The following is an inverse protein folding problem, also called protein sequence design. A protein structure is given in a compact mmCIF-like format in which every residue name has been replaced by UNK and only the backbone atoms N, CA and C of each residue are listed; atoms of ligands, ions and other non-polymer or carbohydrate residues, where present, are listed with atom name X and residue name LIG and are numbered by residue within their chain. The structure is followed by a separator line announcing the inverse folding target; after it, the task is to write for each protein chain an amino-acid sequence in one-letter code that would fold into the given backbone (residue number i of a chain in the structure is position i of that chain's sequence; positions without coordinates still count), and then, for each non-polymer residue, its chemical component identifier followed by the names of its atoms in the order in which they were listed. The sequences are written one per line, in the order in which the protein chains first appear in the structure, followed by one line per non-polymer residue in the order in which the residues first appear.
data_IF_433018961981
#
_entry.id   IF_433018961981
#
_cell.length_a   1.000
_cell.length_b   1.000
_cell.length_c   1.000
_cell.angle_alpha   90.00
_cell.angle_beta   90.00
_cell.angle_gamma   90.00
#
_symmetry.space_group_name_H-M   'P 1'
#
loop_
_entity.id
_entity.type
_entity.pdbx_description
1 polymer ?
#
# COMPACT_ATOMS: atom_id res chain seq x y z
N UNK A 1 -7.85 -1.74 8.38
CA UNK A 1 -6.75 -1.09 9.22
C UNK A 1 -6.38 0.03 8.92
N UNK A 2 -6.79 0.84 10.58
CA UNK A 2 -6.42 2.07 10.25
C UNK A 2 -5.21 2.81 10.40
N UNK A 3 -3.94 3.39 9.52
CA UNK A 3 -2.87 4.02 9.03
C UNK A 3 -1.46 3.17 8.79
N UNK A 4 -1.78 2.04 8.14
CA UNK A 4 -0.84 1.31 7.71
C UNK A 4 0.03 2.28 6.41
N UNK A 5 -0.63 2.88 5.95
CA UNK A 5 -0.27 4.09 5.38
C UNK A 5 -0.39 5.67 6.09
N UNK A 6 -0.19 6.11 6.81
CA UNK A 6 -0.16 7.22 7.59
C UNK A 6 -0.80 8.57 6.89
N UNK A 7 -0.73 8.80 5.47
CA UNK A 7 -1.34 10.01 4.81
C UNK A 7 -2.90 9.95 4.52
N UNK A 8 -3.87 8.83 5.52
CA UNK A 8 -5.17 8.85 5.29
C UNK A 8 -5.99 9.48 6.41
N UNK A 9 -4.90 10.08 7.64
CA UNK A 9 -5.59 10.76 8.83
C UNK A 9 -5.67 11.92 8.48
N UNK A 10 -5.07 12.85 7.76
CA UNK A 10 -5.30 13.86 7.72
C UNK A 10 -6.57 14.64 6.97
N UNK A 11 -7.42 15.58 7.31
CA UNK A 11 -8.88 15.99 6.91
C UNK A 11 -9.04 16.54 6.27
N UNK A 12 -7.77 16.63 4.97
CA UNK A 12 -7.49 17.16 3.78
C UNK A 12 -7.68 15.95 2.85
N UNK A 13 -7.60 14.84 3.08
CA UNK A 13 -8.09 13.22 2.50
C UNK A 13 -9.72 13.21 2.34
N UNK A 14 -10.15 13.79 3.57
CA UNK A 14 -11.72 13.29 3.09
C UNK A 14 -12.46 13.96 1.73
N UNK A 15 -12.14 15.49 1.25
CA UNK A 15 -12.32 15.36 -0.25
C UNK A 15 -11.57 14.55 -1.31
N UNK A 16 -11.35 14.03 -0.89
CA UNK A 16 -10.11 12.66 -2.09
C UNK A 16 -11.14 11.92 -2.16
N UNK A 17 -11.35 11.38 -0.93
CA UNK A 17 -12.26 10.03 -0.69
C UNK A 17 -13.66 10.57 -0.99
N UNK A 18 -13.95 11.69 -0.94
CA UNK A 18 -15.29 11.83 -1.56
C UNK A 18 -15.53 12.09 -3.18
N UNK A 19 -14.57 12.90 -3.74
CA UNK A 19 -14.32 12.41 -4.95
C UNK A 19 -14.36 10.95 -5.69
N UNK A 20 -13.91 9.89 -5.22
CA UNK A 20 -13.73 8.62 -5.63
C UNK A 20 -15.41 7.97 -5.49
N UNK A 21 -15.98 8.04 -4.51
CA UNK A 21 -17.27 7.86 -3.43
C UNK A 21 -18.21 8.30 -4.42
N UNK A 22 -18.14 10.01 -4.91
CA UNK A 22 -19.13 10.42 -5.91
C UNK A 22 -19.03 10.35 -7.24
N UNK A 23 -17.81 10.00 -7.55
CA UNK A 23 -17.39 10.25 -9.42
C UNK A 23 -16.86 9.13 -9.92
N UNK A 24 -15.93 8.36 -8.71
CA UNK A 24 -15.69 6.98 -9.01
C UNK A 24 -16.62 6.09 -9.54
N UNK A 25 -16.18 4.84 -10.31
CA UNK A 25 -16.65 3.99 -10.83
C UNK A 25 -16.32 2.60 -9.43
N UNK A 26 -17.60 2.43 -9.42
CA UNK A 26 -17.62 0.92 -8.30
C UNK A 26 -17.42 -0.49 -9.02
N UNK A 27 -16.39 -1.03 -8.02
CA UNK A 27 -16.06 -2.38 -8.72
C UNK A 27 -16.10 -3.51 -7.46
N UNK A 28 -16.80 -4.50 -7.62
CA UNK A 28 -16.32 -5.53 -6.42
C UNK A 28 -14.94 -5.85 -7.26
N UNK A 29 -14.01 -6.87 -6.28
CA UNK A 29 -12.76 -7.86 -6.79
C UNK A 29 -12.78 -8.78 -6.00
N UNK A 30 -12.93 -10.27 -7.12
CA UNK A 30 -12.52 -11.24 -5.89
C UNK A 30 -10.87 -11.56 -5.36
N UNK A 31 -10.89 -12.18 -4.74
CA UNK A 31 -9.59 -12.39 -3.67
C UNK A 31 -8.47 -13.28 -5.00
N UNK A 32 -7.71 -12.94 -5.47
CA UNK A 32 -6.41 -13.17 -6.54
C UNK A 32 -6.53 -12.64 -7.77
N UNK A 33 -7.33 -11.67 -7.91
CA UNK A 33 -8.18 -10.42 -8.97
C UNK A 33 -6.61 -9.40 -9.08
N UNK A 34 -6.30 -9.18 -9.84
CA UNK A 34 -5.27 -8.24 -10.30
C UNK A 34 -5.97 -6.64 -10.36
N UNK A 35 -5.81 -5.70 -9.37
CA UNK A 35 -5.92 -3.77 -10.18
C UNK A 35 -5.12 -3.98 -10.91
N UNK A 36 -3.92 -3.64 -10.83
CA UNK A 36 -2.48 -3.90 -11.88
C UNK A 36 -1.33 -4.66 -11.65
N UNK A 37 -0.93 -4.90 -13.28
CA UNK A 37 -0.14 -6.18 -13.23
C UNK A 37 1.08 -4.81 -13.95
N UNK A 38 2.23 -5.79 -13.50
CA UNK A 38 3.62 -5.25 -14.05
C UNK A 38 4.28 -5.06 -15.28
N UNK A 39 4.78 -4.60 -15.66
CA UNK A 39 4.64 -4.04 -17.05
C UNK A 39 3.36 -3.83 -18.05
N UNK A 40 2.35 -3.95 -17.87
CA UNK A 40 1.67 -3.52 -18.57
C UNK A 40 0.81 -1.82 -17.99
N UNK A 41 0.76 -0.98 -19.00
CA UNK A 41 0.12 0.23 -19.05
C UNK A 41 -1.11 0.31 -17.70
N UNK A 42 -0.66 1.53 -16.48
CA UNK A 42 -1.83 1.71 -15.92
C UNK A 42 -2.15 3.23 -15.73
N UNK A 43 -3.08 3.03 -15.64
CA UNK A 43 -4.18 4.67 -15.89
C UNK A 43 -5.28 4.73 -14.87
N UNK A 44 -5.11 3.59 -13.27
CA UNK A 44 -6.30 3.99 -12.70
C UNK A 44 -5.78 3.75 -11.52
N UNK A 45 -6.10 4.74 -10.13
CA UNK A 45 -6.44 4.36 -9.17
C UNK A 45 -7.49 3.64 -8.18
N UNK A 46 -7.60 3.88 -6.92
CA UNK A 46 -8.80 3.59 -6.15
C UNK A 46 -8.91 4.13 -5.06
N UNK A 47 -10.01 4.14 -4.40
CA UNK A 47 -10.16 3.98 -3.09
C UNK A 47 -10.34 2.55 -2.25
N UNK A 48 -10.16 1.89 -1.60
CA UNK A 48 -10.60 0.73 -1.20
C UNK A 48 -11.61 0.75 -0.01
N UNK A 49 -12.89 0.49 -0.15
CA UNK A 49 -14.37 0.83 0.97
C UNK A 49 -14.04 -0.55 2.31
N UNK A 50 -13.57 -2.04 1.13
CA UNK A 50 -13.53 -2.71 1.54
C UNK A 50 -12.27 -3.49 1.12
N UNK A 51 -11.57 -4.61 1.82
CA UNK A 51 -11.01 -5.89 1.88
C UNK A 51 -9.10 -5.02 1.56
N UNK A 52 -8.29 -5.93 1.03
CA UNK A 52 -6.93 -5.53 1.33
C UNK A 52 -6.52 -6.09 0.03
N UNK A 53 -4.91 -5.24 -0.25
CA UNK A 53 -4.48 -5.30 -1.51
C UNK A 53 -2.97 -5.43 -1.47
N UNK A 54 -1.99 -6.27 -2.02
CA UNK A 54 -0.54 -6.58 -2.03
C UNK A 54 0.04 -5.70 -2.90
N UNK A 55 1.03 -4.96 -3.12
CA UNK A 55 1.96 -4.75 -4.22
C UNK A 55 2.86 -5.53 -3.97
N UNK A 56 3.05 -6.45 -5.44
CA UNK A 56 4.31 -7.55 -5.72
C UNK A 56 4.71 -7.00 -6.93
N UNK A 57 6.25 -7.01 -6.80
CA UNK A 57 7.40 -6.37 -7.95
C UNK A 57 7.78 -8.01 -7.92
N UNK A 58 8.35 -8.62 -8.98
CA UNK A 58 8.66 -9.54 -9.88
C UNK A 58 10.33 -9.19 -10.12
N UNK A 59 11.16 -9.54 -9.87
CA UNK A 59 12.50 -8.94 -10.22
C UNK A 59 12.87 -9.96 -11.31
N UNK A 60 13.89 -9.75 -12.22
CA UNK A 60 14.34 -10.34 -13.55
C UNK A 60 14.90 -11.78 -13.58
N UNK A 61 14.73 -12.76 -12.12
CA UNK A 61 14.97 -13.74 -12.06
C UNK A 61 13.58 -14.45 -11.82
N UNK A 62 12.39 -13.93 -12.04
CA UNK A 62 11.00 -13.83 -11.80
C UNK A 62 10.92 -14.55 -10.18
N UNK A 63 11.63 -13.91 -9.73
CA UNK A 63 11.11 -14.22 -7.73
C UNK A 63 10.33 -12.85 -7.31
N UNK A 64 9.05 -13.63 -6.45
CA UNK A 64 7.93 -11.91 -6.33
C UNK A 64 8.56 -11.52 -4.96
N UNK A 65 8.59 -10.39 -4.71
CA UNK A 65 8.61 -9.58 -3.53
C UNK A 65 7.80 -8.57 -3.46
N UNK A 66 7.10 -8.71 -2.19
CA UNK A 66 5.62 -8.20 -1.62
C UNK A 66 6.88 -6.91 -1.12
N UNK A 67 6.23 -5.66 -1.91
CA UNK A 67 6.69 -4.79 -1.46
C UNK A 67 6.01 -3.25 -0.77
N UNK A 68 4.67 -3.88 -1.42
CA UNK A 68 3.08 -2.58 0.00
C UNK A 68 2.27 -3.54 0.25
N UNK A 69 1.17 -2.75 1.13
CA UNK A 69 0.06 -3.15 1.00
C UNK A 69 -1.23 -1.86 0.97
N UNK A 70 -1.66 -2.12 0.73
CA UNK A 70 -2.90 -1.36 0.96
C UNK A 70 -4.37 -1.75 1.26
N UNK A 71 -5.13 -1.09 2.36
CA UNK A 71 -6.11 -1.59 2.85
C UNK A 71 -7.48 -0.48 2.91
N UNK A 72 -8.60 -1.31 2.97
CA UNK A 72 -9.53 -0.44 3.72
C UNK A 72 -9.88 0.62 4.21
N UNK A 73 -9.80 1.75 3.59
CA UNK A 73 -9.57 2.87 4.19
C UNK A 73 -9.00 3.92 3.44
N UNK A 74 -7.83 3.68 2.68
CA UNK A 74 -6.30 3.76 2.07
C UNK A 74 -7.07 3.31 0.51
N UNK A 75 -5.38 3.82 -0.28
CA UNK A 75 -5.75 4.42 -1.81
C UNK A 75 -5.06 3.16 -2.09
N UNK A 76 -5.30 2.47 -3.54
CA UNK A 76 -4.48 1.44 -4.11
C UNK A 76 -3.99 1.43 -5.48
N UNK A 77 -3.05 2.08 -6.17
CA UNK A 77 -2.57 2.07 -7.33
C UNK A 77 -1.06 2.08 -7.73
N UNK A 78 -0.98 2.20 -8.41
CA UNK A 78 1.07 2.36 -8.54
C UNK A 78 1.01 3.60 -9.34
N UNK A 79 0.92 4.42 -8.54
CA UNK A 79 0.79 6.18 -8.47
C UNK A 79 1.78 7.02 -9.52
N UNK A 80 3.24 6.74 -9.20
CA UNK A 80 3.61 7.24 -9.99
C UNK A 80 3.63 7.12 -11.55
N UNK A 81 3.11 5.68 -11.81
CA UNK A 81 2.98 5.21 -12.90
C UNK A 81 1.86 5.21 -13.86
N UNK A 82 0.79 5.66 -12.63
CA UNK A 82 -0.54 6.34 -13.42
C UNK A 82 -0.64 7.42 -13.35
N UNK A 83 -0.44 7.96 -12.98
CA UNK A 83 -0.02 9.79 -13.30
C UNK A 83 0.65 9.89 -14.11
N UNK A 84 1.36 9.14 -14.98
CA UNK A 84 2.35 9.26 -16.23
C UNK A 84 2.25 8.64 -16.91
N UNK A 85 1.11 7.53 -17.00
CA UNK A 85 0.44 7.06 -18.10
C UNK A 85 1.52 5.64 -18.40
N UNK A 86 2.45 4.85 -17.62
CA UNK A 86 3.11 4.41 -17.87
C UNK A 86 3.07 3.04 -17.39
N UNK A 87 4.21 1.77 -17.83
CA UNK A 87 3.75 0.70 -17.79
C UNK A 87 4.03 0.81 -15.81
N UNK A 88 3.62 -0.44 -15.23
CA UNK A 88 3.05 -0.42 -13.97
C UNK A 88 4.33 -1.58 -13.29
N UNK A 89 4.99 -0.45 -12.17
CA UNK A 89 6.22 -1.33 -11.63
C UNK A 89 6.21 -2.23 -11.05
N UNK A 90 4.85 -2.52 -10.46
CA UNK A 90 4.41 -3.63 -9.58
C UNK A 90 2.95 -4.19 -10.12
N UNK A 91 2.41 -5.65 -9.78
CA UNK A 91 1.04 -5.86 -9.62
C UNK A 91 0.73 -5.88 -8.82
N UNK A 92 -0.40 -5.49 -8.89
CA UNK A 92 -1.23 -5.09 -7.32
C UNK A 92 -2.67 -6.07 -7.53
N UNK A 93 -2.63 -6.69 -6.19
CA UNK A 93 -3.68 -7.99 -6.40
C UNK A 93 -4.46 -8.04 -5.02
N UNK A 94 -5.64 -8.30 -4.56
CA UNK A 94 -6.47 -8.34 -4.50
C UNK A 94 -6.25 -9.82 -3.20
N UNK A 95 -6.12 -9.59 -1.71
CA UNK A 95 -5.91 -10.14 -1.36
C UNK A 95 -6.99 -11.22 -0.19
N UNK A 96 -8.19 -10.18 -0.52
CA UNK A 96 -9.51 -10.78 -0.08
C UNK A 96 -10.64 -10.23 -0.75
N UNK A 97 -11.90 -10.73 -0.97
CA UNK A 97 -12.72 -10.21 -1.78
C UNK A 97 -13.07 -8.41 -1.51
N UNK A 98 -13.20 -7.65 -2.11
CA UNK A 98 -12.55 -6.39 -2.09
C UNK A 98 -13.93 -5.59 -3.07
N UNK A 99 -13.98 -4.22 -2.13
CA UNK A 99 -15.25 -3.32 -3.15
C UNK A 99 -14.24 -2.19 -3.10
N UNK A 100 -14.21 -1.78 -4.35
CA UNK A 100 -13.38 -0.45 -4.35
C UNK A 100 -13.91 0.48 -5.23
N UNK A 101 -14.10 1.93 -5.22
CA UNK A 101 -13.90 2.96 -6.14
C UNK A 101 -13.14 3.64 -6.67
N UNK A 102 -12.67 3.46 -8.10
CA UNK A 102 -11.61 3.53 -8.95
C UNK A 102 -11.93 4.39 -10.03
N UNK A 103 -10.86 5.69 -10.20
CA UNK A 103 -10.78 6.35 -11.17
C UNK A 103 -9.70 6.29 -11.79
N UNK A 104 -10.02 7.24 -13.10
CA UNK A 104 -8.65 7.22 -14.66
C UNK A 104 -7.71 7.91 -13.76
N UNK A 105 -6.25 8.50 -14.09
CA UNK A 105 -5.41 9.37 -13.72
C UNK A 105 -5.88 10.51 -14.48
N UNK A 106 -6.78 10.40 -15.58
CA UNK A 106 -6.71 11.80 -16.23
C UNK A 106 -8.42 12.26 -15.33
N UNK A 107 -9.18 11.71 -14.67
CA UNK A 107 -10.31 12.33 -13.96
C UNK A 107 -9.51 12.37 -12.53
N UNK A 108 -8.40 11.73 -11.95
CA UNK A 108 -7.41 12.25 -10.69
C UNK A 108 -7.26 13.68 -10.62
N UNK A 109 -6.44 13.92 -12.67
CA UNK A 109 -5.48 15.03 -12.21
C UNK A 109 -6.25 16.11 -12.96
N UNK A 110 -7.70 16.36 -13.25
CA UNK A 110 -8.79 17.12 -13.64
C UNK A 110 -9.09 17.69 -11.94
N UNK A 111 -9.51 16.35 -11.30
CA UNK A 111 -10.11 16.74 -9.99
C UNK A 111 -9.21 17.80 -9.17
N UNK A 112 -7.52 17.12 -9.29
CA UNK A 112 -6.60 17.95 -8.87
C UNK A 112 -6.13 19.25 -9.07
N UNK A 113 -6.78 19.69 -10.49
CA UNK A 113 -6.71 20.93 -11.34
C UNK A 113 -7.90 21.35 -11.18
N UNK A 114 -8.82 21.20 -10.05
CA UNK A 114 -10.08 22.07 -9.89
C UNK A 114 -10.15 23.33 -9.24
N UNK A 115 -9.13 23.30 -7.85
CA UNK A 115 -8.68 24.69 -7.29
C UNK A 115 -7.90 24.38 -6.56
N UNK A 116 -7.87 25.42 -5.79
CA UNK A 116 -6.42 25.59 -5.13
C UNK A 116 -6.54 24.77 -3.55
N UNK A 117 -7.72 24.66 -3.09
CA UNK A 117 -7.56 23.16 -1.88
C UNK A 117 -7.29 21.71 -2.83
N UNK A 118 -7.81 21.42 -3.77
CA UNK A 118 -7.12 20.28 -4.62
C UNK A 118 -6.08 19.72 -4.82
N UNK A 119 -5.55 21.03 -5.49
CA UNK A 119 -3.97 21.65 -5.92
C UNK A 119 -2.95 21.23 -4.74
N UNK A 120 -3.12 21.85 -3.48
CA UNK A 120 -2.46 21.81 -2.53
C UNK A 120 -2.61 20.38 -1.98
N UNK A 121 -4.09 19.35 -1.88
CA UNK A 121 -3.81 18.07 -1.54
C UNK A 121 -2.86 17.06 -2.35
N UNK A 122 -2.76 17.54 -3.43
CA UNK A 122 -2.05 16.71 -4.45
C UNK A 122 -0.62 16.62 -3.97
N UNK A 123 -0.37 18.16 -3.86
CA UNK A 123 1.47 18.22 -2.81
C UNK A 123 1.30 17.75 -2.06
N UNK A 124 0.41 17.77 -0.95
CA UNK A 124 0.51 17.13 0.55
C UNK A 124 0.24 15.11 0.35
N UNK A 125 -0.25 14.31 -0.64
CA UNK A 125 -0.55 13.89 -1.17
C UNK A 125 0.91 13.45 -1.85
N UNK A 126 2.10 13.40 -2.58
CA UNK A 126 2.82 13.23 -3.22
C UNK A 126 4.31 13.50 -2.16
N UNK A 127 3.89 14.31 -1.13
CA UNK A 127 4.91 14.91 0.14
C UNK A 127 4.47 13.45 0.94
N UNK A 128 3.50 12.97 1.17
CA UNK A 128 3.38 11.99 2.23
C UNK A 128 4.01 10.71 1.72
N UNK A 129 3.59 10.52 0.31
CA UNK A 129 4.37 9.40 -0.08
C UNK A 129 5.99 9.31 -0.06
N UNK A 130 6.19 10.59 -0.58
CA UNK A 130 7.73 10.43 -0.54
C UNK A 130 8.19 10.16 1.09
N UNK A 131 7.73 10.90 1.52
CA UNK A 131 8.13 10.73 3.31
C UNK A 131 8.40 9.49 3.62
N UNK A 132 6.75 8.67 3.58
CA UNK A 132 6.44 7.17 3.76
C UNK A 132 7.71 6.11 2.84
N UNK A 133 8.25 6.66 1.83
CA UNK A 133 9.32 5.87 0.82
C UNK A 133 10.49 5.81 1.55
N UNK A 134 10.65 7.24 1.32
CA UNK A 134 11.95 7.81 2.29
C UNK A 134 12.18 7.29 3.71
N UNK A 135 11.34 7.14 4.48
CA UNK A 135 11.26 6.37 5.69
C UNK A 135 11.49 4.80 5.37
N UNK A 136 11.08 4.22 4.98
CA UNK A 136 11.07 2.86 4.85
C UNK A 136 12.46 2.91 3.81
N UNK A 137 13.11 3.05 3.05
CA UNK A 137 14.56 3.53 2.81
C UNK A 137 15.39 3.15 4.04
N UNK A 138 15.14 4.23 4.57
CA UNK A 138 16.34 4.22 6.17
C UNK A 138 16.26 3.31 7.21
N UNK A 139 14.67 2.85 7.62
CA UNK A 139 14.74 1.77 8.37
C UNK A 139 14.98 0.37 7.66
N UNK A 140 15.07 0.52 6.20
CA UNK A 140 15.92 -1.07 5.74
C UNK A 140 17.08 -1.20 5.78
N UNK A 141 18.11 0.24 5.78
CA UNK A 141 19.34 0.73 5.64
C UNK A 141 19.90 0.42 7.47
N UNK A 142 18.85 0.90 7.91
CA UNK A 142 19.52 1.16 9.64
C UNK A 142 19.33 0.35 10.66
N UNK A 143 18.17 -0.33 9.98
CA UNK A 143 17.24 -1.56 11.27
C UNK A 143 17.54 -2.48 11.03
N UNK A 144 17.71 -3.61 12.24
CA UNK A 144 18.14 -5.05 11.75
C UNK A 144 16.32 -5.45 12.23
N UNK A 145 16.62 -7.13 11.23
CA UNK A 145 15.24 -7.50 11.09
C UNK A 145 14.27 -7.77 11.84
N UNK A 146 15.10 -7.89 13.06
CA UNK A 146 14.20 -8.16 14.35
C UNK A 146 13.44 -6.66 14.91
N UNK A 147 14.15 -5.40 15.24
CA UNK A 147 13.78 -4.22 14.92
C UNK A 147 12.70 -3.78 13.74
N UNK A 148 12.85 -3.82 12.92
CA UNK A 148 11.59 -3.91 11.78
C UNK A 148 10.17 -4.91 11.99
N UNK A 149 10.55 -6.09 11.98
CA UNK A 149 9.46 -7.44 12.83
C UNK A 149 8.36 -5.96 13.94
N UNK A 150 9.66 -6.00 14.83
CA UNK A 150 8.97 -5.08 16.02
C UNK A 150 8.03 -4.36 15.63
N UNK A 151 9.03 -2.76 15.06
CA UNK A 151 8.10 -1.89 14.61
C UNK A 151 6.89 -2.30 13.49
N UNK A 152 6.82 -3.41 13.06
CA UNK A 152 5.97 -3.40 12.16
C UNK A 152 4.60 -4.06 13.12
N UNK A 153 4.64 -4.88 14.06
CA UNK A 153 3.89 -5.38 14.95
C UNK A 153 3.43 -4.68 15.66
N UNK A 154 4.05 -3.88 16.74
CA UNK A 154 3.81 -2.54 17.06
C UNK A 154 2.70 -1.56 16.24
N UNK A 155 3.07 -1.01 15.64
CA UNK A 155 2.24 -0.27 14.77
C UNK A 155 1.19 -0.90 13.76
N UNK A 156 1.39 -2.04 13.71
CA UNK A 156 0.14 -2.64 13.21
C UNK A 156 -0.20 -4.26 13.91
N UNK A 157 -1.07 -4.28 14.80
CA UNK A 157 -0.87 -5.89 15.60
C UNK A 157 -2.25 -6.20 14.73
N UNK A 158 -2.75 -6.14 14.34
CA UNK A 158 -3.79 -7.15 13.50
C UNK A 158 -3.15 -7.35 12.16
N UNK A 159 -1.96 -7.12 11.67
CA UNK A 159 -1.50 -7.52 10.09
C UNK A 159 -1.10 -8.49 10.46
N UNK A 160 -0.57 -9.34 11.21
CA UNK A 160 -0.41 -10.24 11.23
C UNK A 160 -1.49 -11.50 11.37
N UNK A 161 -2.73 -10.95 11.17
CA UNK A 161 -4.43 -11.72 10.97
C UNK A 161 -4.32 -11.85 9.43
N UNK A 162 -3.84 -10.89 8.80
CA UNK A 162 -4.20 -11.24 7.20
C UNK A 162 -2.92 -11.39 6.10
N UNK A 163 -1.94 -11.74 6.96
CA UNK A 163 -0.65 -11.81 5.96
C UNK A 163 -0.11 -13.42 6.40
N UNK A 164 0.43 -13.89 5.53
CA UNK A 164 1.13 -15.54 5.91
C UNK A 164 2.69 -14.89 6.78
N UNK A 165 3.52 -15.74 7.19
CA UNK A 165 4.66 -15.69 7.67
C UNK A 165 5.69 -15.74 6.53
N UNK A 166 5.45 -16.21 5.33
CA UNK A 166 6.55 -15.86 4.21
C UNK A 166 6.07 -14.14 3.88
N UNK A 167 4.96 -14.16 3.33
CA UNK A 167 4.86 -12.49 3.18
C UNK A 167 5.54 -11.60 3.89
N UNK A 168 5.80 -11.90 5.09
CA UNK A 168 5.91 -10.84 6.79
C UNK A 168 7.43 -11.17 5.69
N UNK A 169 8.06 -12.45 5.84
CA UNK A 169 9.50 -12.42 5.66
C UNK A 169 10.22 -11.68 4.13
N UNK A 170 8.92 -11.75 3.41
CA UNK A 170 9.46 -11.42 1.87
C UNK A 170 9.71 -9.70 2.35
N UNK A 171 8.17 -8.84 2.81
CA UNK A 171 8.17 -7.73 2.96
C UNK A 171 9.32 -6.52 3.59
N UNK A 172 10.12 -7.90 4.58
CA UNK A 172 10.99 -7.72 5.84
C UNK A 172 12.41 -8.05 5.22
N UNK A 173 12.53 -8.78 3.77
CA UNK A 173 13.77 -8.74 2.72
C UNK A 173 14.04 -9.93 3.95
N UNK A 174 14.06 -11.48 4.10
CA UNK A 174 14.33 -12.02 4.88
C UNK A 174 13.73 -13.10 5.12
N UNK A 175 14.30 -14.06 5.53
CA UNK A 175 13.42 -16.03 4.72
C UNK A 175 12.48 -15.82 5.83
N UNK A 176 12.00 -16.98 5.42
CA UNK A 176 10.99 -17.47 6.81
C UNK A 176 11.31 -17.56 8.13
N UNK A 177 12.69 -18.60 7.97
CA UNK A 177 12.83 -18.84 8.96
C UNK A 177 13.52 -18.07 9.94
N UNK A 178 14.41 -16.73 9.41
CA UNK A 178 14.71 -15.67 10.61
C UNK A 178 13.65 -15.04 11.10
N UNK A 179 12.13 -14.56 9.81
CA UNK A 179 11.21 -14.33 11.00
C UNK A 179 10.67 -15.73 12.12
N UNK A 180 11.09 -16.55 11.93
CA UNK A 180 10.31 -18.10 12.51
C UNK A 180 10.80 -17.98 14.55
N UNK A 181 12.40 -17.45 13.65
CA UNK A 181 13.36 -17.42 15.03
C UNK A 181 13.36 -16.00 15.87
N UNK A 182 12.93 -14.75 15.06
CA UNK A 182 12.68 -13.80 15.71
C UNK A 182 11.48 -14.08 16.67
N UNK A 183 9.90 -14.25 16.19
CA UNK A 183 9.03 -14.48 17.04
C UNK A 183 8.79 -15.25 18.33
N UNK A 184 10.23 -16.57 18.28
CA UNK A 184 10.59 -17.00 19.53
C UNK A 184 11.19 -16.70 19.90
N UNK A 185 12.11 -15.58 19.74
CA UNK A 185 13.03 -15.41 20.70
C UNK A 185 12.13 -14.03 21.69
N UNK A 186 10.94 -13.47 20.85
CA UNK A 186 10.28 -12.11 21.46
C UNK A 186 8.98 -12.69 22.19
N UNK A 187 8.43 -13.59 22.10
CA UNK A 187 7.66 -14.80 23.10
C UNK A 187 8.11 -14.46 24.35
N UNK A 188 9.72 -14.57 24.62
CA UNK A 188 10.22 -14.39 25.82
C UNK A 188 10.41 -13.01 26.37
N UNK A 189 10.13 -12.03 25.61
CA UNK A 189 10.14 -10.63 26.48
C UNK A 189 8.75 -10.33 26.17
N UNK A 190 7.62 -10.36 27.10
CA UNK A 190 6.48 -9.50 27.62
C UNK A 190 6.58 -8.01 27.39
N UNK A 191 6.08 -7.85 25.93
CA UNK A 191 5.88 -6.07 26.12
C UNK A 191 5.20 -5.38 27.00
N UNK A 192 5.53 -5.40 28.40
CA UNK A 192 4.80 -4.61 29.54
C UNK A 192 4.32 -3.35 28.42
#
# INVERSE_FOLDING_TARGET
MKGFNNYTEREEFSIFKKFFLDHGRCKEMKKKEYFAEQGIVTTHAAYVEKGMFRYVCTDENGCEHIVGYAFAGEYVGDYPQCIKKEKAMVSIQATTDSLIYYASAQEITNFFSTDKSTQELEKILAEELFVQTYKRLLDIYCKTPTELYVDLVRRYPDFLNYITLREIASFLRVTPETISHIRKNIKGIEFC
#
